data_IF_895770381091
#
_entry.id   IF_895770381091
#
_cell.length_a   1.000
_cell.length_b   1.000
_cell.length_c   1.000
_cell.angle_alpha   90.00
_cell.angle_beta   90.00
_cell.angle_gamma   90.00
#
_symmetry.space_group_name_H-M   'P 1'
#
loop_
_entity.id
_entity.type
_entity.pdbx_description
1 polymer ?
#
# COMPACT_ATOMS: atom_id res chain seq x y z
N UNK A 1 -3.75 13.07 12.56
CA UNK A 1 -3.09 12.96 11.66
C UNK A 1 -3.72 13.22 9.94
N UNK A 2 -3.93 13.92 9.12
CA UNK A 2 -5.05 14.05 7.93
C UNK A 2 -5.25 12.75 7.73
N UNK A 3 -7.02 13.13 7.28
CA UNK A 3 -8.01 11.60 6.78
C UNK A 3 -7.63 11.69 5.28
N UNK A 4 -6.68 10.40 4.93
CA UNK A 4 -6.66 10.79 3.27
C UNK A 4 -8.27 9.55 2.75
N UNK A 5 -8.93 10.23 1.39
CA UNK A 5 -9.66 9.72 0.89
C UNK A 5 -9.22 8.40 0.62
N UNK A 6 -10.60 7.50 0.67
CA UNK A 6 -10.16 5.80 0.16
C UNK A 6 -11.15 5.32 -1.59
N UNK A 7 -10.53 4.78 -2.15
CA UNK A 7 -10.97 4.60 -3.21
C UNK A 7 -10.44 3.45 -3.72
N UNK A 8 -11.53 2.99 -4.77
CA UNK A 8 -11.04 1.96 -5.70
C UNK A 8 -10.08 2.02 -6.86
N UNK A 9 -9.62 1.90 -7.70
CA UNK A 9 -9.39 1.21 -9.06
C UNK A 9 -10.24 1.23 -10.18
N UNK A 10 -10.56 2.25 -11.04
CA UNK A 10 -11.12 2.16 -12.17
C UNK A 10 -11.20 1.19 -12.72
N UNK A 11 -10.12 0.55 -12.99
CA UNK A 11 -9.12 -1.12 -13.67
C UNK A 11 -8.88 -1.51 -12.88
N UNK A 12 -8.98 -2.98 -12.99
CA UNK A 12 -8.05 -4.17 -12.38
C UNK A 12 -6.68 -4.04 -12.67
N UNK A 13 -6.01 -4.12 -11.83
CA UNK A 13 -4.48 -4.15 -11.81
C UNK A 13 -3.76 -4.94 -11.01
N UNK A 14 -3.10 -6.04 -11.22
CA UNK A 14 -1.91 -7.21 -10.78
C UNK A 14 -0.63 -6.65 -10.26
N UNK A 15 -0.73 -5.53 -11.59
CA UNK A 15 1.09 -4.83 -10.89
C UNK A 15 0.91 -3.87 -9.87
N UNK A 16 -0.27 -3.14 -9.83
CA UNK A 16 -0.04 -1.97 -9.19
C UNK A 16 -1.55 -2.07 -8.44
N UNK A 17 -0.89 -3.17 -6.82
CA UNK A 17 -2.24 -3.37 -5.96
C UNK A 17 -2.94 -2.17 -5.20
N UNK A 18 -1.89 -1.08 -4.75
CA UNK A 18 -2.48 -0.06 -4.30
C UNK A 18 -1.30 1.17 -4.53
N UNK A 19 -1.55 2.75 -4.49
CA UNK A 19 -1.02 3.85 -4.07
C UNK A 19 -1.53 5.06 -3.20
N UNK A 20 -0.76 4.80 -2.59
CA UNK A 20 -0.85 6.67 -2.10
C UNK A 20 -0.82 7.85 -2.78
N UNK A 21 -1.93 8.76 -3.65
CA UNK A 21 -1.63 10.10 -4.36
C UNK A 21 -1.15 11.28 -3.44
N UNK A 22 -0.34 11.76 -3.30
CA UNK A 22 0.09 13.03 -2.21
C UNK A 22 -0.58 14.05 -2.68
N UNK A 23 -1.00 14.30 -4.04
CA UNK A 23 -1.76 15.42 -4.73
C UNK A 23 -3.06 15.48 -4.11
N UNK A 24 -3.80 14.56 -4.32
CA UNK A 24 -5.22 14.25 -3.56
C UNK A 24 -5.71 13.93 -2.41
N UNK A 25 -4.30 13.60 -1.83
CA UNK A 25 -4.21 13.03 -0.25
C UNK A 25 -5.51 11.69 -0.21
N UNK A 26 -4.95 10.99 -1.11
CA UNK A 26 -5.96 9.43 -1.37
C UNK A 26 -4.94 8.41 -1.02
N UNK A 27 -5.71 7.06 -1.27
CA UNK A 27 -5.37 5.84 -1.11
C UNK A 27 -6.29 4.92 -1.66
N UNK A 28 -5.39 5.09 -3.00
CA UNK A 28 -5.95 3.92 -4.19
C UNK A 28 -5.77 2.30 -4.36
N UNK A 29 -6.58 1.48 -3.76
CA UNK A 29 -6.55 0.21 -3.81
C UNK A 29 -7.07 -0.04 -5.50
N UNK A 30 -6.15 -1.33 -6.25
CA UNK A 30 -7.01 -2.40 -7.28
C UNK A 30 -8.18 -2.72 -6.94
N UNK A 31 -9.07 -2.47 -7.97
CA UNK A 31 -10.57 -2.82 -7.90
C UNK A 31 -10.59 -4.44 -8.03
N UNK A 32 -9.07 -5.15 -8.37
CA UNK A 32 -8.97 -6.32 -7.96
C UNK A 32 -9.30 -7.20 -6.50
N UNK A 33 -8.97 -6.00 -5.88
CA UNK A 33 -9.57 -6.57 -4.50
C UNK A 33 -10.25 -6.54 -3.97
N UNK A 34 -11.61 -6.04 -4.39
CA UNK A 34 -12.73 -5.81 -4.00
C UNK A 34 -13.77 -7.57 -4.41
N UNK A 35 -12.64 -8.26 -5.28
CA UNK A 35 -13.62 -9.50 -4.85
C UNK A 35 -13.81 -10.69 -3.70
N UNK A 36 -14.84 -10.97 -4.11
CA UNK A 36 -14.87 -12.09 -3.13
C UNK A 36 -13.90 -13.00 -2.71
N UNK A 37 -13.28 -13.67 -3.51
CA UNK A 37 -12.02 -14.52 -3.54
C UNK A 37 -11.01 -14.08 -2.79
N UNK A 38 -10.84 -12.85 -2.67
CA UNK A 38 -9.60 -11.96 -2.06
C UNK A 38 -9.48 -12.09 -0.45
N UNK A 39 -8.75 -12.56 0.01
CA UNK A 39 -8.74 -12.92 1.28
C UNK A 39 -8.09 -11.63 2.20
N UNK A 40 -8.95 -11.02 3.07
CA UNK A 40 -9.09 -9.97 4.16
C UNK A 40 -7.58 -9.26 4.41
N UNK A 41 -6.92 -10.49 4.69
CA UNK A 41 -5.50 -10.37 5.37
C UNK A 41 -4.78 -9.69 4.19
N UNK A 42 -4.96 -9.73 2.81
CA UNK A 42 -4.23 -9.06 1.40
C UNK A 42 -4.61 -7.89 1.43
N UNK A 43 -5.92 -7.16 1.57
CA UNK A 43 -6.68 -5.37 1.43
C UNK A 43 -6.07 -4.99 2.91
N UNK A 44 -5.76 -5.94 3.84
CA UNK A 44 -5.14 -5.14 5.17
C UNK A 44 -4.04 -4.53 5.00
N UNK A 45 -2.86 -5.79 4.49
CA UNK A 45 -1.95 -5.31 4.36
C UNK A 45 -1.32 -4.73 2.84
N UNK A 46 -2.52 -4.49 1.96
CA UNK A 46 -2.11 -3.56 1.16
C UNK A 46 -2.22 -2.06 1.27
N UNK A 47 -3.33 -1.73 2.09
CA UNK A 47 -4.27 -0.41 2.97
C UNK A 47 -2.81 -0.16 3.95
N UNK A 48 -2.69 -0.86 4.92
CA UNK A 48 -1.54 -0.59 5.99
C UNK A 48 -0.50 -0.21 5.13
N UNK A 49 -0.24 -0.86 4.01
CA UNK A 49 1.29 -0.50 3.40
C UNK A 49 1.32 0.78 2.66
N UNK A 50 0.19 1.33 1.91
CA UNK A 50 -0.27 2.40 2.13
C UNK A 50 -0.56 4.08 2.48
N UNK A 51 -1.02 3.30 3.87
CA UNK A 51 -0.88 4.11 4.88
C UNK A 51 0.55 4.37 5.46
N UNK A 52 1.72 3.21 5.49
CA UNK A 52 2.86 3.78 5.67
C UNK A 52 3.61 4.91 4.32
N UNK A 53 3.01 5.27 3.19
CA UNK A 53 3.71 6.05 2.74
C UNK A 53 3.20 7.68 2.88
N UNK A 54 2.18 7.70 3.48
CA UNK A 54 1.40 9.04 4.66
C UNK A 54 2.40 9.28 5.28
N UNK A 55 2.98 8.40 6.17
CA UNK A 55 3.78 8.60 7.62
C UNK A 55 5.17 8.87 7.37
N UNK A 56 5.44 7.62 6.03
CA UNK A 56 7.03 7.90 5.76
C UNK A 56 6.80 8.66 4.63
N UNK A 57 7.18 9.60 3.89
CA UNK A 57 7.02 10.04 2.98
C UNK A 57 8.23 10.46 2.01
N UNK A 58 8.12 10.49 0.90
CA UNK A 58 9.80 10.29 -0.07
C UNK A 58 10.55 10.91 0.42
N UNK A 59 11.62 10.74 0.51
CA UNK A 59 12.88 11.16 0.50
C UNK A 59 13.14 11.25 -0.57
N UNK A 60 14.30 12.53 -0.61
CA UNK A 60 15.36 12.74 -2.12
C UNK A 60 16.67 12.94 -1.37
N UNK A 61 17.82 11.99 -1.51
CA UNK A 61 19.01 12.44 -1.64
C UNK A 61 19.23 12.78 -2.95
N UNK A 62 19.70 13.85 -2.90
CA UNK A 62 20.00 14.43 -4.27
C UNK A 62 19.09 13.99 -5.44
N UNK A 63 19.70 13.19 -6.62
CA UNK A 63 18.69 12.83 -7.77
C UNK A 63 17.92 12.10 -7.31
N UNK A 64 18.51 11.72 -6.07
CA UNK A 64 17.89 9.99 -6.31
C UNK A 64 16.24 9.80 -5.16
N UNK A 65 15.14 9.60 -5.50
CA UNK A 65 14.29 9.55 -4.88
C UNK A 65 14.50 7.64 -4.38
N UNK A 66 14.14 8.17 -2.72
CA UNK A 66 13.57 6.70 -2.07
C UNK A 66 12.45 6.55 -1.41
N UNK A 67 11.85 5.86 -1.45
CA UNK A 67 10.63 5.63 -1.60
C UNK A 67 10.29 4.73 0.09
N UNK A 68 10.73 3.48 -0.05
CA UNK A 68 11.04 2.89 0.62
C UNK A 68 11.97 2.77 1.54
N UNK A 69 12.18 3.89 2.62
CA UNK A 69 13.47 4.08 3.55
C UNK A 69 13.76 2.86 4.25
N UNK A 70 14.74 2.63 5.30
CA UNK A 70 14.76 1.84 6.23
C UNK A 70 13.73 2.04 7.05
N UNK A 71 13.24 3.23 7.71
CA UNK A 71 12.24 3.90 8.67
C UNK A 71 11.00 3.29 7.96
N UNK A 72 11.07 2.84 6.84
CA UNK A 72 9.89 2.78 6.03
C UNK A 72 9.36 1.32 6.46
N UNK A 73 10.62 0.41 6.05
CA UNK A 73 10.94 -0.87 5.83
C UNK A 73 10.37 -1.65 7.69
N UNK A 74 10.99 -1.18 8.74
CA UNK A 74 11.07 -0.88 9.99
C UNK A 74 9.77 -0.98 10.34
N UNK A 75 9.10 0.06 9.78
CA UNK A 75 7.18 0.03 10.16
C UNK A 75 6.70 -0.79 9.69
N UNK A 76 6.97 -1.31 8.03
CA UNK A 76 6.32 -2.42 7.56
C UNK A 76 6.46 -3.70 8.59
N UNK A 77 7.52 -4.34 8.49
CA UNK A 77 8.08 -5.48 9.51
C UNK A 77 6.80 -5.64 10.91
N UNK A 78 5.99 -4.55 11.18
CA UNK A 78 5.17 -4.35 12.66
C UNK A 78 4.00 -4.82 12.22
N UNK A 79 3.49 -5.04 10.82
CA UNK A 79 1.96 -5.78 10.40
C UNK A 79 2.12 -7.39 10.98
N UNK A 80 0.94 -7.53 11.48
CA UNK A 80 0.67 -8.89 11.82
C UNK A 80 0.54 -9.59 10.51
N UNK A 81 1.14 -10.58 10.54
CA UNK A 81 1.18 -11.76 9.56
C UNK A 81 2.07 -11.09 8.02
N UNK A 82 2.35 -10.13 8.29
CA UNK A 82 3.21 -9.57 6.87
C UNK A 82 4.36 -10.97 5.79
N UNK A 83 4.34 -11.72 6.30
CA UNK A 83 4.93 -12.98 5.49
C UNK A 83 3.66 -13.51 4.96
N UNK A 84 2.69 -13.99 5.61
CA UNK A 84 1.16 -14.45 4.91
C UNK A 84 0.54 -13.55 3.84
N UNK A 85 0.59 -12.36 4.42
CA UNK A 85 0.16 -11.34 3.66
C UNK A 85 0.90 -11.21 2.36
N UNK A 86 2.10 -11.08 2.21
CA UNK A 86 2.72 -11.19 1.17
C UNK A 86 2.66 -12.35 0.31
N UNK A 87 2.58 -13.59 1.12
CA UNK A 87 2.38 -14.96 0.10
C UNK A 87 0.50 -14.71 -0.29
N UNK A 88 -0.31 -14.65 -0.11
CA UNK A 88 -1.67 -14.21 -0.55
C UNK A 88 -1.34 -13.33 -1.83
N UNK A 89 -0.60 -12.20 -1.62
CA UNK A 89 -0.65 -11.22 -2.76
C UNK A 89 -0.15 -11.93 -4.27
N UNK A 90 1.02 -12.63 -3.77
CA UNK A 90 1.81 -13.34 -5.11
C UNK A 90 0.99 -14.27 -5.68
N UNK A 91 -0.10 -14.63 -5.15
CA UNK A 91 -1.11 -15.88 -5.73
C UNK A 91 -2.32 -15.39 -6.24
N UNK A 92 -2.41 -13.54 -6.29
CA UNK A 92 -3.55 -12.77 -6.56
C UNK A 92 -3.50 -12.46 -8.04
#
# INVERSE_FOLDING_TARGET
>A
MARPDLGWSLRKSRVTLGHYDPCHHAIVLSSLMDGPEVPRLAVEYVMFHEMLHLRYPVEHRGARRCVHTPEFKAAERTFPQMKEARELLRKL
#
